data_IF_043852372626
#
_entry.id   IF_043852372626
#
_cell.length_a   1.000
_cell.length_b   1.000
_cell.length_c   1.000
_cell.angle_alpha   90.00
_cell.angle_beta   90.00
_cell.angle_gamma   90.00
#
_symmetry.space_group_name_H-M   'P 1'
#
loop_
_entity.id
_entity.type
_entity.pdbx_description
1 polymer ?
#
# COMPACT_ATOMS: atom_id res chain seq x y z
N UNK A 1 18.85 -6.92 -2.61
CA UNK A 1 18.37 -7.68 -4.34
C UNK A 1 17.32 -6.09 -4.60
N UNK A 2 17.91 -5.32 -5.84
CA UNK A 2 16.90 -4.41 -5.99
C UNK A 2 17.19 -4.84 -7.85
N UNK A 3 16.32 -5.93 -8.06
CA UNK A 3 16.91 -6.12 -10.16
C UNK A 3 16.48 -4.91 -10.66
N UNK A 4 17.35 -4.29 -11.80
CA UNK A 4 17.07 -3.75 -12.21
C UNK A 4 16.43 -3.02 -13.38
N UNK A 5 15.10 -2.41 -12.98
CA UNK A 5 13.61 -2.10 -13.25
C UNK A 5 13.51 -1.17 -12.17
N UNK A 6 13.80 0.21 -12.89
CA UNK A 6 13.51 1.37 -12.18
C UNK A 6 11.88 2.15 -12.23
N UNK A 7 11.23 1.32 -11.44
CA UNK A 7 9.62 2.14 -11.22
C UNK A 7 9.98 3.53 -11.15
N UNK A 8 9.32 3.97 -12.06
CA UNK A 8 9.41 5.84 -12.21
C UNK A 8 8.17 6.18 -11.39
N UNK A 9 8.40 6.86 -9.73
CA UNK A 9 7.95 7.66 -8.96
C UNK A 9 6.82 8.10 -9.79
N UNK A 10 7.09 9.26 -10.44
CA UNK A 10 6.06 9.89 -11.25
C UNK A 10 4.96 9.51 -12.05
N UNK A 11 4.77 8.00 -12.43
CA UNK A 11 3.64 7.54 -12.76
C UNK A 11 2.95 6.78 -12.04
N UNK A 12 2.21 7.21 -10.93
CA UNK A 12 1.89 6.65 -9.78
C UNK A 12 0.75 7.05 -9.23
N UNK A 13 -0.42 6.07 -9.35
CA UNK A 13 -2.11 7.04 -8.49
C UNK A 13 -1.61 5.84 -7.31
N UNK A 14 -2.20 7.10 -6.47
CA UNK A 14 -2.69 6.73 -4.94
C UNK A 14 -3.94 7.24 -4.58
N UNK A 15 -4.42 6.52 -3.66
CA UNK A 15 -5.92 6.44 -3.13
C UNK A 15 -5.76 6.08 -1.46
N UNK A 16 -6.68 7.37 -1.23
CA UNK A 16 -6.45 6.72 0.68
C UNK A 16 -8.00 5.62 0.86
N UNK A 17 -8.12 4.28 1.33
CA UNK A 17 -8.42 3.70 2.01
C UNK A 17 -8.71 2.98 3.17
N UNK A 18 -9.44 2.60 3.70
CA UNK A 18 -9.45 1.89 5.07
C UNK A 18 -8.80 0.75 4.73
N UNK A 19 -7.98 -0.08 5.62
CA UNK A 19 -7.25 -1.37 5.47
C UNK A 19 -8.58 -2.23 5.93
N UNK A 20 -8.61 -2.93 4.79
CA UNK A 20 -8.94 -4.21 5.33
C UNK A 20 -8.80 -5.78 6.19
N UNK A 21 -7.76 -5.12 6.61
CA UNK A 21 -7.83 -6.40 7.90
C UNK A 21 -7.91 -6.28 9.29
N UNK A 22 -8.11 -4.89 9.45
CA UNK A 22 -8.48 -4.48 11.22
C UNK A 22 -10.00 -3.31 10.88
N UNK A 23 -11.06 -3.72 11.54
CA UNK A 23 -11.93 -2.96 11.56
C UNK A 23 -11.61 -1.75 12.87
N UNK A 24 -10.60 -1.29 12.91
CA UNK A 24 -10.49 -0.71 13.84
C UNK A 24 -9.80 1.38 13.34
N UNK A 25 -10.11 1.56 12.21
CA UNK A 25 -9.54 2.60 11.19
C UNK A 25 -8.50 2.57 11.27
N UNK A 26 -7.39 1.94 10.46
CA UNK A 26 -6.19 2.38 10.13
C UNK A 26 -6.49 2.51 9.04
N UNK A 27 -5.69 3.73 7.62
CA UNK A 27 -6.31 3.50 6.88
C UNK A 27 -4.82 3.50 5.74
N UNK A 28 -5.09 2.81 4.53
CA UNK A 28 -3.82 3.02 3.89
C UNK A 28 -3.77 3.71 2.38
N UNK A 29 -2.20 3.44 1.83
CA UNK A 29 -2.54 4.83 0.25
C UNK A 29 -1.65 3.56 -0.44
N UNK A 30 -2.67 2.50 -1.12
CA UNK A 30 -1.77 1.59 -2.05
C UNK A 30 -1.24 2.98 -3.37
N UNK A 31 0.13 2.30 -3.75
CA UNK A 31 0.52 2.64 -4.73
C UNK A 31 0.56 2.09 -5.67
N UNK A 32 0.13 2.31 -6.58
CA UNK A 32 -0.50 1.62 -8.27
C UNK A 32 0.52 2.26 -9.57
N UNK A 33 0.54 1.22 -9.77
CA UNK A 33 1.84 1.73 -11.20
C UNK A 33 1.37 0.45 -12.09
N UNK A 34 1.30 0.27 -13.66
CA UNK A 34 0.76 -0.41 -14.32
C UNK A 34 -0.04 -1.76 -13.94
N UNK A 35 -0.71 -0.98 -13.36
CA UNK A 35 -2.19 -2.08 -12.80
C UNK A 35 -2.01 -2.94 -11.47
N UNK A 36 -0.25 -2.65 -11.28
CA UNK A 36 0.47 -3.63 -10.08
C UNK A 36 0.25 -2.32 -8.82
N UNK A 37 0.49 -3.08 -7.38
CA UNK A 37 0.54 -2.60 -5.88
C UNK A 37 1.84 -2.84 -5.89
N UNK A 38 2.84 -1.26 -6.02
CA UNK A 38 3.80 -1.49 -5.85
C UNK A 38 4.66 -1.01 -4.90
N UNK A 39 3.89 -0.63 -3.63
CA UNK A 39 4.12 0.11 -2.42
C UNK A 39 2.60 0.38 -1.22
N UNK A 40 2.45 -0.14 -0.48
CA UNK A 40 1.48 0.77 0.56
C UNK A 40 2.18 1.13 1.54
N UNK A 41 1.28 2.50 1.45
CA UNK A 41 1.93 3.04 3.08
C UNK A 41 0.66 3.71 3.91
N UNK A 42 0.80 4.86 4.48
CA UNK A 42 -0.37 5.10 5.93
C UNK A 42 -0.04 6.56 6.16
N UNK A 43 -1.27 7.41 5.54
CA UNK A 43 -0.94 8.78 5.95
C UNK A 43 -0.18 9.20 7.36
N UNK A 44 0.60 9.86 7.67
CA UNK A 44 1.33 9.94 8.52
C UNK A 44 0.73 11.03 9.72
N UNK A 45 -0.26 11.55 9.41
CA UNK A 45 -1.16 12.29 10.22
C UNK A 45 -2.23 11.35 10.48
N UNK A 46 -2.19 10.16 10.35
CA UNK A 46 -3.75 9.37 10.92
C UNK A 46 -3.13 9.02 12.21
N UNK A 47 -4.55 9.35 13.20
CA UNK A 47 -4.47 9.29 14.69
C UNK A 47 -4.27 8.27 15.08
N UNK A 48 -4.61 7.01 14.53
CA UNK A 48 -4.41 6.02 14.86
C UNK A 48 -3.69 5.27 14.74
N UNK A 49 -2.81 5.23 13.56
CA UNK A 49 -1.46 4.51 13.25
C UNK A 49 -0.42 5.27 12.96
N UNK A 50 -0.62 6.81 13.23
CA UNK A 50 0.81 8.03 12.93
C UNK A 50 1.80 7.60 11.79
N UNK A 51 1.11 6.89 10.42
CA UNK A 51 1.82 6.52 9.27
C UNK A 51 2.61 4.79 9.36
N UNK A 52 2.16 4.07 10.89
CA UNK A 52 2.73 2.79 10.62
C UNK A 52 2.01 1.63 10.44
N UNK A 53 2.16 0.85 9.65
CA UNK A 53 1.64 -0.43 9.17
C UNK A 53 1.97 -1.66 10.11
N UNK A 54 0.66 -2.33 10.45
CA UNK A 54 1.63 -3.81 10.62
C UNK A 54 1.67 -4.65 9.45
N UNK A 55 2.12 -5.60 9.48
CA UNK A 55 2.84 -6.66 9.10
C UNK A 55 1.58 -6.78 7.70
N UNK A 56 0.31 -7.18 8.22
CA UNK A 56 -0.71 -7.22 7.35
C UNK A 56 -1.61 -5.88 6.12
N UNK A 57 -0.82 -4.72 6.88
CA UNK A 57 -0.99 -3.48 5.97
C UNK A 57 0.40 -3.55 4.85
N UNK A 58 1.03 -4.07 5.37
CA UNK A 58 2.30 -3.64 4.25
C UNK A 58 2.34 -5.20 3.62
N UNK A 59 1.92 -5.94 3.78
CA UNK A 59 1.89 -7.23 2.41
C UNK A 59 0.92 -7.92 2.15
N UNK A 60 -0.16 -7.09 2.21
CA UNK A 60 -1.16 -8.24 2.19
C UNK A 60 -2.06 -7.68 0.93
N UNK A 61 -1.30 -6.79 0.39
CA UNK A 61 -1.77 -6.22 -1.21
C UNK A 61 -0.98 -7.54 -2.27
N UNK A 62 -0.27 -8.53 -1.72
CA UNK A 62 -0.21 -9.31 -2.49
C UNK A 62 -1.40 -10.43 -2.82
N UNK A 63 -2.10 -10.53 -1.70
CA UNK A 63 -3.45 -11.24 -1.74
C UNK A 63 -4.45 -11.01 -2.81
N UNK A 64 -4.28 -9.68 -2.87
CA UNK A 64 -5.59 -9.17 -3.94
C UNK A 64 -4.99 -9.25 -5.39
N UNK A 65 -3.43 -8.95 -5.73
CA UNK A 65 -3.18 -9.32 -7.07
C UNK A 65 -2.71 -10.46 -7.34
N UNK A 66 -3.29 -11.51 -6.49
CA UNK A 66 -2.55 -12.98 -6.66
C UNK A 66 -3.61 -13.11 -7.79
N UNK A 67 -2.80 -12.89 -9.79
CA UNK A 67 -3.53 -13.17 -10.75
C UNK A 67 -3.42 -15.05 -11.21
N UNK A 68 -4.06 -15.95 -11.24
CA UNK A 68 -3.84 -17.48 -11.81
C UNK A 68 -2.72 -17.40 -13.31
#
# INVERSE_FOLDING_TARGET
>A
MRAAGTRDGSQRTEATTGCAHRGVGCDVIPHVQDNEIVKVTSPHDNPVTHGNLCVKGRFGSQRVQNRD
#
